data_IF_661059511349
#
_entry.id   IF_661059511349
#
_cell.length_a   1.000
_cell.length_b   1.000
_cell.length_c   1.000
_cell.angle_alpha   90.00
_cell.angle_beta   90.00
_cell.angle_gamma   90.00
#
_symmetry.space_group_name_H-M   'P 1'
#
loop_
_entity.id
_entity.type
_entity.pdbx_description
1 polymer ?
#
# COMPACT_ATOMS: atom_id res chain seq x y z
N UNK A 1 48.03 -15.10 -55.79
CA UNK A 1 47.62 -13.83 -55.91
C UNK A 1 46.01 -13.92 -55.57
N UNK A 2 45.48 -14.20 -54.51
CA UNK A 2 45.18 -14.08 -53.31
C UNK A 2 45.01 -12.46 -52.75
N UNK A 3 43.86 -11.99 -52.79
CA UNK A 3 43.14 -11.18 -51.59
C UNK A 3 42.98 -10.00 -52.82
N UNK A 4 41.92 -9.70 -53.07
CA UNK A 4 40.35 -8.72 -52.51
C UNK A 4 39.42 -9.32 -52.21
N UNK A 5 38.78 -9.61 -51.23
CA UNK A 5 37.18 -9.82 -50.84
C UNK A 5 37.32 -10.10 -49.15
N UNK A 6 37.97 -9.08 -48.33
CA UNK A 6 37.94 -9.14 -47.37
C UNK A 6 37.49 -7.62 -46.62
N UNK A 7 36.98 -6.45 -46.67
CA UNK A 7 36.81 -5.41 -46.31
C UNK A 7 35.23 -4.48 -46.85
N UNK A 8 34.30 -5.69 -46.12
CA UNK A 8 32.81 -5.55 -46.05
C UNK A 8 32.49 -6.61 -44.91
N UNK A 9 32.91 -7.01 -44.49
CA UNK A 9 32.42 -7.64 -43.06
C UNK A 9 33.24 -6.91 -41.53
N UNK A 10 34.04 -5.90 -41.97
CA UNK A 10 34.26 -5.28 -40.72
C UNK A 10 33.76 -4.19 -40.36
N UNK A 11 32.77 -3.75 -40.95
CA UNK A 11 32.06 -2.89 -40.03
C UNK A 11 30.65 -2.69 -39.71
N UNK A 12 30.15 -3.83 -39.87
CA UNK A 12 28.79 -4.49 -39.39
C UNK A 12 29.25 -5.18 -38.00
N UNK A 13 30.34 -5.30 -37.79
CA UNK A 13 30.78 -5.82 -36.17
C UNK A 13 31.38 -4.85 -35.17
N UNK A 14 31.55 -3.60 -35.81
CA UNK A 14 31.89 -2.33 -34.52
C UNK A 14 30.69 -1.75 -34.14
N UNK A 15 29.70 -1.80 -35.05
CA UNK A 15 28.08 -1.04 -34.66
C UNK A 15 27.43 -1.83 -33.76
N UNK A 16 27.94 -2.54 -33.39
CA UNK A 16 28.03 -3.65 -32.18
C UNK A 16 28.49 -4.00 -30.73
N UNK A 17 29.29 -3.26 -30.82
CA UNK A 17 30.62 -3.03 -29.76
C UNK A 17 30.43 -2.10 -28.75
N UNK A 18 30.36 -0.65 -29.30
CA UNK A 18 29.69 0.74 -28.79
C UNK A 18 28.75 0.95 -27.84
N UNK A 19 27.31 -0.35 -27.90
CA UNK A 19 26.35 0.07 -26.81
C UNK A 19 26.56 -1.03 -26.21
N UNK A 20 27.64 -1.89 -26.14
CA UNK A 20 28.08 -2.76 -24.55
C UNK A 20 28.92 -2.79 -23.75
N UNK A 21 29.61 -1.64 -24.02
CA UNK A 21 30.61 -0.88 -22.91
C UNK A 21 30.03 0.58 -22.11
N UNK A 22 29.00 1.23 -22.51
CA UNK A 22 28.36 2.63 -22.44
C UNK A 22 28.03 2.40 -20.73
N UNK A 23 27.76 1.22 -20.37
CA UNK A 23 27.06 1.18 -18.67
C UNK A 23 28.08 0.85 -17.25
N UNK A 24 29.22 1.58 -17.98
CA UNK A 24 30.15 1.10 -16.44
C UNK A 24 31.18 2.61 -16.51
N UNK A 25 30.63 3.57 -16.18
CA UNK A 25 31.18 4.85 -15.13
C UNK A 25 30.36 5.78 -15.48
N UNK A 26 29.35 5.32 -14.87
CA UNK A 26 28.71 6.69 -13.95
C UNK A 26 29.76 8.02 -13.49
N UNK A 27 30.34 8.99 -13.93
CA UNK A 27 30.84 9.86 -13.16
C UNK A 27 29.73 10.29 -12.42
N UNK A 28 30.25 10.09 -11.23
CA UNK A 28 29.36 10.71 -9.89
C UNK A 28 29.68 12.14 -10.12
N UNK A 29 28.61 12.84 -10.59
CA UNK A 29 28.38 14.36 -10.73
C UNK A 29 29.21 14.75 -9.06
N UNK A 30 29.83 15.60 -8.59
CA UNK A 30 30.37 15.98 -7.84
C UNK A 30 29.08 16.82 -7.04
N UNK A 31 28.57 16.60 -5.49
CA UNK A 31 27.48 17.11 -4.69
C UNK A 31 27.88 18.54 -4.56
N UNK A 32 28.03 19.23 -5.37
CA UNK A 32 28.67 20.86 -4.78
C UNK A 32 27.19 21.76 -5.13
N UNK A 33 26.42 22.27 -4.21
CA UNK A 33 25.56 23.51 -5.26
C UNK A 33 24.09 22.59 -5.29
N UNK A 34 23.38 22.01 -5.10
CA UNK A 34 21.94 22.14 -4.86
C UNK A 34 21.32 22.93 -4.29
N UNK A 35 21.80 24.49 -4.70
CA UNK A 35 21.22 25.16 -4.12
C UNK A 35 19.57 24.92 -3.81
N UNK A 36 19.32 25.33 -2.67
CA UNK A 36 17.80 25.29 -1.85
C UNK A 36 16.47 25.55 -2.97
N UNK A 37 16.35 24.19 -3.48
CA UNK A 37 15.17 24.57 -4.95
C UNK A 37 14.34 24.36 -3.90
N UNK A 38 12.98 25.21 -3.90
CA UNK A 38 11.64 25.78 -3.68
C UNK A 38 11.02 24.33 -3.48
N UNK A 39 10.92 23.94 -2.20
CA UNK A 39 9.92 22.77 -1.84
C UNK A 39 8.83 23.18 -2.32
N UNK A 40 8.35 22.89 -3.59
CA UNK A 40 7.01 22.80 -4.06
C UNK A 40 6.58 21.31 -3.43
N UNK A 41 5.66 21.57 -2.36
CA UNK A 41 4.43 20.52 -1.95
C UNK A 41 4.29 19.73 -2.52
N UNK A 42 4.79 18.74 -2.96
CA UNK A 42 4.09 17.52 -3.62
C UNK A 42 2.71 17.01 -2.78
N UNK A 43 2.04 18.49 -3.50
CA UNK A 43 0.28 17.81 -3.37
C UNK A 43 0.15 16.31 -4.31
N UNK A 44 -0.01 15.38 -4.02
CA UNK A 44 -1.12 14.62 -4.29
C UNK A 44 -1.41 14.40 -5.74
N UNK A 45 -0.35 14.50 -7.06
CA UNK A 45 -0.41 14.25 -8.19
C UNK A 45 -0.86 12.79 -7.96
N UNK A 46 -2.16 12.47 -8.86
CA UNK A 46 -2.47 11.00 -9.14
C UNK A 46 -1.16 9.93 -9.78
N UNK A 47 -1.43 8.75 -10.21
CA UNK A 47 -0.62 7.90 -11.17
C UNK A 47 -1.06 8.45 -12.63
N UNK A 48 -0.10 7.92 -13.49
CA UNK A 48 -0.46 8.22 -14.44
C UNK A 48 -1.73 7.18 -15.23
N UNK A 49 -1.74 5.76 -14.63
CA UNK A 49 -2.93 5.27 -15.00
C UNK A 49 -3.31 5.07 -14.03
N UNK A 50 -5.22 5.47 -14.05
CA UNK A 50 -5.68 4.72 -12.91
C UNK A 50 -6.75 4.04 -13.08
N UNK A 51 -7.17 2.99 -12.41
CA UNK A 51 -8.38 2.04 -12.43
C UNK A 51 -9.46 1.95 -11.10
N UNK A 52 -10.71 2.04 -11.08
CA UNK A 52 -11.53 1.65 -10.19
C UNK A 52 -12.08 0.38 -10.36
N UNK A 53 -12.02 0.14 -8.58
CA UNK A 53 -12.24 -1.05 -7.95
C UNK A 53 -13.47 -0.77 -7.08
N UNK A 54 -15.00 -1.55 -7.25
CA UNK A 54 -16.15 -1.40 -6.45
C UNK A 54 -16.29 -2.62 -5.75
N UNK A 55 -15.93 -2.01 -3.72
CA UNK A 55 -16.13 -3.10 -3.21
C UNK A 55 -16.47 -2.96 -1.67
N UNK A 56 -17.45 -3.84 -1.53
CA UNK A 56 -17.96 -3.98 0.19
C UNK A 56 -17.18 -3.39 0.94
N UNK A 57 -15.67 -4.16 1.14
CA UNK A 57 -14.61 -4.46 1.84
C UNK A 57 -14.26 -3.19 2.09
N UNK A 58 -13.89 -2.90 3.19
CA UNK A 58 -13.43 -1.43 4.20
C UNK A 58 -12.04 -0.64 3.85
N UNK A 59 -11.45 -0.04 4.11
CA UNK A 59 -10.13 0.18 4.04
C UNK A 59 -9.22 -0.53 5.20
N UNK A 60 -9.73 -0.95 6.22
CA UNK A 60 -9.13 -1.72 7.29
C UNK A 60 -8.89 -2.95 6.81
N UNK A 61 -9.93 -3.64 6.48
CA UNK A 61 -10.04 -4.82 6.11
C UNK A 61 -9.27 -5.64 4.60
N UNK A 62 -9.07 -4.21 3.77
CA UNK A 62 -8.04 -4.31 2.82
C UNK A 62 -6.57 -4.29 3.06
N UNK A 63 -6.09 -3.55 4.34
CA UNK A 63 -5.04 -3.31 4.81
C UNK A 63 -4.92 -4.57 5.38
N UNK A 64 -5.58 -5.13 6.03
CA UNK A 64 -5.70 -6.78 6.55
C UNK A 64 -5.07 -7.69 5.69
N UNK A 65 -5.68 -7.85 5.00
CA UNK A 65 -5.68 -8.60 3.82
C UNK A 65 -4.19 -8.41 2.55
N UNK A 66 -3.10 -6.82 3.28
CA UNK A 66 -2.89 -6.68 2.03
C UNK A 66 -3.09 -6.41 0.59
N UNK A 67 -3.90 -6.07 0.68
CA UNK A 67 -4.94 -5.78 -0.66
C UNK A 67 -5.78 -6.58 -1.12
N UNK A 68 -6.17 -6.97 -2.59
CA UNK A 68 -7.38 -7.36 -3.17
C UNK A 68 -6.87 -8.65 -3.76
N UNK A 69 -7.52 -9.78 -3.61
CA UNK A 69 -7.15 -11.24 -3.72
C UNK A 69 -8.75 -11.62 -5.23
N UNK A 70 -8.17 -12.24 -6.00
CA UNK A 70 -9.55 -12.78 -7.04
C UNK A 70 -10.51 -13.60 -5.58
N UNK A 71 -11.36 -14.00 -6.34
CA UNK A 71 -12.41 -14.80 -5.73
C UNK A 71 -12.05 -16.47 -5.52
N UNK A 72 -11.27 -17.08 -6.81
CA UNK A 72 -10.89 -18.23 -6.95
C UNK A 72 -9.73 -18.16 -5.17
N UNK A 73 -9.09 -17.18 -5.35
CA UNK A 73 -7.81 -17.28 -4.37
C UNK A 73 -8.05 -17.23 -3.04
N UNK A 74 -9.03 -16.46 -2.72
CA UNK A 74 -10.06 -16.35 -1.39
C UNK A 74 -10.32 -17.79 -1.12
N UNK A 75 -11.26 -18.57 -1.96
CA UNK A 75 -11.63 -19.53 -1.55
C UNK A 75 -10.66 -21.10 -1.55
N UNK A 76 -8.87 -20.40 -1.37
CA UNK A 76 -8.27 -21.49 -1.56
C UNK A 76 -8.64 -22.07 -2.98
N UNK A 77 -8.82 -22.27 -3.78
CA UNK A 77 -9.28 -23.32 -4.77
C UNK A 77 -7.95 -23.93 -5.69
N UNK A 78 -8.03 -24.81 -5.43
CA UNK A 78 -6.99 -25.37 -6.46
C UNK A 78 -7.14 -25.59 -8.24
N UNK A 79 -5.82 -24.46 -8.71
CA UNK A 79 -5.93 -24.61 -10.14
C UNK A 79 -7.04 -22.85 -10.56
N UNK A 80 -6.71 -21.43 -10.36
CA UNK A 80 -7.70 -20.62 -10.59
C UNK A 80 -7.90 -20.98 -12.28
N UNK A 81 -8.99 -19.97 -12.65
CA UNK A 81 -9.51 -20.28 -13.88
C UNK A 81 -9.22 -18.96 -14.13
N UNK A 82 -8.39 -19.09 -15.24
CA UNK A 82 -7.71 -17.71 -15.80
C UNK A 82 -8.48 -17.55 -17.51
N UNK A 83 -9.64 -17.96 -17.47
CA UNK A 83 -10.90 -18.22 -18.84
C UNK A 83 -11.01 -16.37 -18.87
N UNK A 84 -10.14 -15.60 -19.52
CA UNK A 84 -10.88 -14.05 -19.29
C UNK A 84 -12.22 -13.75 -20.05
N UNK A 85 -12.72 -14.50 -21.14
CA UNK A 85 -13.98 -14.62 -21.92
C UNK A 85 -15.18 -14.71 -21.00
N UNK A 86 -14.64 -16.07 -19.91
CA UNK A 86 -15.67 -16.12 -19.23
C UNK A 86 -15.86 -15.42 -18.37
N UNK A 87 -15.17 -15.06 -17.37
CA UNK A 87 -14.57 -13.85 -16.31
C UNK A 87 -15.88 -12.73 -16.83
N UNK A 88 -15.58 -11.96 -17.89
CA UNK A 88 -16.50 -10.99 -17.87
C UNK A 88 -17.61 -10.94 -18.65
N UNK A 89 -18.31 -12.06 -19.15
CA UNK A 89 -19.20 -12.27 -19.07
C UNK A 89 -20.57 -12.27 -18.03
N UNK A 90 -21.81 -11.44 -18.03
CA UNK A 90 -22.38 -11.55 -16.70
C UNK A 90 -23.14 -12.39 -15.98
N UNK A 91 -23.25 -13.64 -16.90
CA UNK A 91 -23.14 -15.18 -16.16
C UNK A 91 -22.25 -15.73 -15.89
N UNK A 92 -20.67 -15.06 -15.66
CA UNK A 92 -19.21 -15.92 -15.72
C UNK A 92 -19.74 -16.22 -14.21
N UNK A 93 -18.98 -17.38 -14.23
CA UNK A 93 -19.00 -17.83 -12.82
C UNK A 93 -17.35 -17.33 -12.15
N UNK A 94 -17.64 -16.38 -11.12
CA UNK A 94 -16.60 -15.63 -10.76
C UNK A 94 -16.01 -16.62 -9.21
N UNK A 95 -16.64 -17.73 -8.80
CA UNK A 95 -15.82 -18.06 -8.27
C UNK A 95 -14.43 -18.95 -7.83
N UNK A 96 -14.26 -19.21 -8.78
CA UNK A 96 -13.29 -19.88 -9.09
C UNK A 96 -11.57 -19.25 -10.01
N UNK A 97 -12.49 -17.65 -10.47
CA UNK A 97 -11.71 -16.84 -11.13
C UNK A 97 -10.64 -16.16 -10.36
N UNK A 98 -9.09 -16.26 -11.42
CA UNK A 98 -7.58 -15.58 -10.88
C UNK A 98 -8.09 -14.48 -11.74
N UNK A 99 -9.05 -13.54 -11.34
CA UNK A 99 -8.98 -11.96 -11.81
C UNK A 99 -9.85 -11.42 -10.90
N UNK A 100 -9.57 -10.30 -10.85
CA UNK A 100 -9.94 -8.84 -10.14
C UNK A 100 -10.79 -8.29 -10.83
N UNK A 101 -11.97 -7.31 -11.79
CA UNK A 101 -12.55 -6.75 -12.11
C UNK A 101 -12.21 -4.93 -11.77
N UNK A 102 -11.38 -4.23 -13.15
CA UNK A 102 -11.60 -3.35 -12.94
C UNK A 102 -12.40 -2.02 -14.05
N UNK A 103 -12.60 -1.27 -14.19
CA UNK A 103 -12.92 0.02 -14.35
C UNK A 103 -12.38 1.02 -15.26
N UNK A 104 -12.17 1.51 -16.25
CA UNK A 104 -11.41 2.93 -16.51
C UNK A 104 -12.29 4.22 -16.30
N UNK A 105 -13.43 4.07 -15.65
CA UNK A 105 -14.32 4.86 -15.42
C UNK A 105 -15.19 5.25 -13.97
N UNK A 106 -14.83 5.73 -13.05
CA UNK A 106 -15.38 6.08 -11.55
C UNK A 106 -16.77 5.56 -11.74
N UNK A 107 -17.52 6.53 -12.70
CA UNK A 107 -19.15 6.03 -13.07
C UNK A 107 -19.59 5.18 -13.34
N UNK A 108 -18.66 4.12 -14.03
CA UNK A 108 -19.18 2.34 -14.38
C UNK A 108 -18.88 1.65 -13.03
N UNK A 109 -17.91 2.12 -12.16
CA UNK A 109 -17.69 1.16 -11.37
C UNK A 109 -18.75 1.68 -9.89
N UNK A 110 -19.16 2.95 -10.49
CA UNK A 110 -20.52 3.20 -9.19
C UNK A 110 -21.39 2.59 -9.61
N UNK A 111 -22.02 2.79 -10.79
CA UNK A 111 -23.27 1.78 -11.50
C UNK A 111 -22.88 0.49 -11.39
N UNK A 112 -21.86 -0.33 -11.16
CA UNK A 112 -21.82 -1.70 -11.38
C UNK A 112 -21.95 -1.94 -9.70
N UNK A 113 -21.22 -1.12 -8.48
CA UNK A 113 -21.51 -1.69 -7.11
C UNK A 113 -22.90 -1.13 -7.01
N UNK A 114 -23.85 -0.16 -7.03
CA UNK A 114 -25.50 0.00 -6.86
C UNK A 114 -26.02 -1.34 -7.42
N UNK A 115 -26.06 -2.00 -8.43
CA UNK A 115 -26.75 -2.72 -9.23
C UNK A 115 -26.16 -4.04 -8.47
N UNK A 116 -25.05 -4.62 -7.67
CA UNK A 116 -24.25 -5.55 -7.19
C UNK A 116 -24.56 -5.75 -5.42
N UNK A 117 -24.53 -4.51 -4.57
CA UNK A 117 -24.44 -4.26 -3.12
C UNK A 117 -26.01 -3.79 -2.29
N UNK A 118 -25.63 -4.13 -1.20
CA UNK A 118 -27.27 -3.62 -0.93
C UNK A 118 -26.69 -2.77 0.50
N UNK A 119 -25.51 -2.75 0.84
CA UNK A 119 -24.66 -1.90 1.76
C UNK A 119 -23.96 -0.38 1.65
N UNK A 120 -22.88 -0.29 2.44
CA UNK A 120 -22.08 1.02 1.97
C UNK A 120 -20.99 -0.20 0.67
N UNK A 121 -20.14 1.01 0.64
CA UNK A 121 -19.30 0.22 -0.51
C UNK A 121 -18.15 1.52 -0.79
N UNK A 122 -17.17 0.91 -1.38
CA UNK A 122 -15.75 1.73 -1.19
C UNK A 122 -15.72 2.05 -2.98
N UNK A 123 -15.34 2.67 -3.65
CA UNK A 123 -14.54 2.95 -4.79
C UNK A 123 -13.17 2.98 -4.63
N UNK A 124 -12.15 2.03 -4.80
CA UNK A 124 -10.79 2.15 -4.75
C UNK A 124 -10.45 2.51 -5.97
N UNK A 125 -9.22 3.04 -5.89
CA UNK A 125 -8.60 3.53 -7.02
C UNK A 125 -7.15 2.63 -7.03
N UNK A 126 -6.93 2.45 -7.86
CA UNK A 126 -6.00 1.45 -8.49
C UNK A 126 -4.69 1.59 -9.22
N UNK A 127 -3.57 2.02 -8.79
CA UNK A 127 -2.35 2.73 -10.53
C UNK A 127 -2.19 1.42 -11.28
N UNK A 128 -1.98 1.94 -12.55
CA UNK A 128 -1.64 1.28 -13.16
C UNK A 128 -0.13 0.15 -13.09
N UNK A 129 -0.03 -1.26 -13.63
CA UNK A 129 1.01 -2.09 -13.18
C UNK A 129 0.76 -2.96 -13.89
N UNK A 130 2.06 -4.16 -14.14
CA UNK A 130 2.10 -5.19 -14.85
C UNK A 130 1.26 -6.47 -14.71
N UNK A 131 0.40 -6.45 -13.42
CA UNK A 131 -0.64 -7.18 -13.01
C UNK A 131 -1.72 -7.06 -13.75
N UNK A 132 -1.97 -5.80 -14.49
CA UNK A 132 -3.05 -5.23 -15.33
C UNK A 132 -3.06 -5.49 -16.37
N UNK A 133 -4.52 -5.88 -17.00
CA UNK A 133 -4.34 -6.12 -18.85
C UNK A 133 -5.55 -5.86 -18.99
N UNK A 134 -5.67 -5.10 -20.29
CA UNK A 134 -7.03 -4.30 -20.82
C UNK A 134 -7.71 -5.83 -21.60
N UNK A 135 -8.93 -5.73 -21.47
CA UNK A 135 -10.08 -6.63 -21.49
C UNK A 135 -10.24 -6.40 -23.51
N UNK A 136 -10.34 -5.29 -23.86
CA UNK A 136 -10.54 -5.25 -24.87
C UNK A 136 -9.36 -5.57 -25.86
N UNK A 137 -8.07 -5.40 -25.79
CA UNK A 137 -6.97 -5.52 -25.85
C UNK A 137 -6.57 -7.18 -26.00
N UNK A 138 -7.07 -7.33 -24.98
CA UNK A 138 -7.35 -9.13 -25.04
C UNK A 138 -8.19 -9.94 -25.79
N UNK A 139 -9.04 -9.62 -25.91
CA UNK A 139 -10.66 -10.40 -26.48
C UNK A 139 -10.43 -9.76 -27.70
N UNK A 140 -9.94 -8.40 -28.45
CA UNK A 140 -10.00 -8.59 -29.66
C UNK A 140 -11.77 -7.85 -30.14
N UNK A 141 -11.80 -8.89 -31.32
CA UNK A 141 -13.27 -8.23 -31.70
C UNK A 141 -14.18 -9.55 -31.12
N UNK A 142 -13.65 -10.30 -30.16
CA UNK A 142 -14.95 -10.95 -29.19
C UNK A 142 -14.99 -10.69 -27.71
N UNK A 143 -14.73 -9.18 -27.53
CA UNK A 143 -14.77 -8.82 -26.39
C UNK A 143 -16.40 -8.41 -26.20
N UNK A 144 -17.06 -8.94 -25.34
CA UNK A 144 -18.53 -9.24 -25.28
C UNK A 144 -19.63 -7.80 -25.01
N UNK A 145 -20.00 -7.30 -26.23
CA UNK A 145 -20.79 -6.21 -25.70
C UNK A 145 -21.22 -5.15 -24.48
N UNK A 146 -21.47 -6.56 -23.37
CA UNK A 146 -21.89 -6.44 -22.26
C UNK A 146 -20.95 -6.78 -21.71
N UNK A 147 -19.95 -6.40 -21.60
CA UNK A 147 -18.46 -6.66 -20.97
C UNK A 147 -18.53 -5.92 -19.79
N UNK A 148 -18.38 -6.89 -18.50
CA UNK A 148 -18.52 -6.35 -17.07
C UNK A 148 -17.33 -5.65 -16.70
N UNK A 149 -16.69 -5.74 -17.19
CA UNK A 149 -14.49 -5.28 -17.14
C UNK A 149 -13.63 -4.55 -17.88
N UNK A 150 -13.47 -3.14 -17.81
CA UNK A 150 -12.45 -2.81 -18.65
C UNK A 150 -11.23 -3.61 -18.44
N UNK A 151 -10.64 -3.61 -17.76
CA UNK A 151 -9.36 -3.92 -17.37
C UNK A 151 -10.10 -5.43 -16.49
N UNK A 152 -8.12 -6.05 -16.22
CA UNK A 152 -8.73 -7.08 -14.94
C UNK A 152 -6.98 -6.92 -14.50
N UNK A 153 -7.28 -7.04 -13.16
CA UNK A 153 -5.81 -7.84 -12.23
C UNK A 153 -5.43 -9.17 -12.24
N UNK A 154 -4.81 -9.28 -12.37
CA UNK A 154 -4.50 -11.18 -12.20
C UNK A 154 -4.16 -11.35 -10.87
N UNK A 155 -5.05 -12.12 -10.35
CA UNK A 155 -4.55 -12.80 -9.10
C UNK A 155 -4.89 -11.79 -7.71
N UNK A 156 -4.11 -10.89 -7.45
CA UNK A 156 -3.93 -9.97 -6.49
C UNK A 156 -3.46 -8.26 -6.90
N UNK A 157 -4.48 -7.80 -6.15
CA UNK A 157 -3.48 -5.87 -6.30
C UNK A 157 -3.31 -5.63 -4.56
N UNK A 158 -1.88 -5.30 -4.49
CA UNK A 158 -1.71 -5.22 -3.32
C UNK A 158 -1.82 -3.89 -2.70
N UNK A 159 -1.74 -3.88 -1.57
CA UNK A 159 -2.47 -2.63 -0.82
C UNK A 159 -1.26 -1.23 -1.33
N UNK A 160 0.28 -1.61 -1.43
CA UNK A 160 0.76 -0.48 -2.41
C UNK A 160 0.49 0.04 -3.29
N UNK A 161 -0.31 -0.92 -4.28
CA UNK A 161 -0.46 -0.53 -5.43
C UNK A 161 -1.99 0.08 -5.57
N UNK A 162 -2.83 0.31 -4.42
CA UNK A 162 -3.81 0.87 -3.86
C UNK A 162 -3.58 2.67 -3.78
N UNK A 163 -4.28 3.47 -4.87
CA UNK A 163 -3.63 4.73 -4.37
C UNK A 163 -4.55 5.60 -3.44
N UNK A 164 -5.41 4.95 -3.08
CA UNK A 164 -6.96 5.68 -2.26
C UNK A 164 -8.05 5.34 -2.45
N UNK A 165 -9.40 5.73 -2.10
CA UNK A 165 -10.54 5.41 -1.86
C UNK A 165 -11.29 6.44 -1.98
N UNK A 166 -12.78 6.01 -2.02
CA UNK A 166 -13.77 6.63 -1.95
C UNK A 166 -15.31 6.07 -0.96
N UNK A 167 -15.48 6.85 -0.17
CA UNK A 167 -16.54 5.94 0.85
C UNK A 167 -17.88 6.30 -0.05
N UNK A 168 -19.04 5.62 -0.32
CA UNK A 168 -19.68 5.42 -1.08
C UNK A 168 -21.16 4.93 0.35
N UNK A 169 -21.71 5.79 1.04
CA UNK A 169 -22.91 5.23 2.00
C UNK A 169 -24.07 4.41 1.23
N UNK A 170 -24.68 3.62 1.89
CA UNK A 170 -25.84 2.85 1.59
C UNK A 170 -26.57 3.59 1.24
N UNK A 171 -27.32 4.73 2.06
CA UNK A 171 -28.30 5.25 1.47
C UNK A 171 -28.13 6.88 0.32
N UNK A 172 -26.97 6.47 -0.52
CA UNK A 172 -26.61 7.33 -1.78
C UNK A 172 -27.54 7.83 -2.79
N UNK A 173 -27.92 8.39 -3.09
CA UNK A 173 -28.73 8.45 -4.50
C UNK A 173 -27.75 9.09 -5.17
N UNK A 174 -27.61 8.04 -6.48
CA UNK A 174 -26.88 8.26 -7.61
C UNK A 174 -26.74 10.16 -8.22
N UNK A 175 -26.22 11.04 -8.54
CA UNK A 175 -25.67 12.25 -8.93
C UNK A 175 -24.56 12.13 -10.16
N UNK A 176 -24.89 12.70 -11.03
CA UNK A 176 -23.94 12.60 -11.85
C UNK A 176 -22.64 13.55 -11.37
N UNK A 177 -21.38 13.13 -11.93
CA UNK A 177 -20.31 13.93 -11.57
C UNK A 177 -20.21 13.44 -9.41
N UNK A 178 -20.84 12.96 -8.92
CA UNK A 178 -20.52 12.63 -7.61
C UNK A 178 -19.16 11.63 -7.56
N UNK A 179 -17.78 12.37 -6.92
CA UNK A 179 -16.79 11.66 -7.08
C UNK A 179 -16.48 11.06 -5.25
N UNK A 180 -17.08 11.59 -4.42
CA UNK A 180 -17.11 11.06 -3.05
C UNK A 180 -15.92 11.53 -2.26
N UNK A 181 -15.82 11.39 -0.91
CA UNK A 181 -14.59 12.18 -0.20
C UNK A 181 -13.23 11.38 -0.59
N UNK A 182 -12.44 11.85 -1.23
CA UNK A 182 -11.18 11.00 -1.34
C UNK A 182 -10.19 10.92 -0.18
N UNK A 183 -10.32 9.78 0.09
CA UNK A 183 -8.89 9.64 1.02
C UNK A 183 -8.11 8.60 0.44
N UNK A 184 -6.99 8.81 0.63
CA UNK A 184 -5.71 8.70 0.54
C UNK A 184 -5.17 7.69 0.97
N UNK A 185 -4.49 6.32 0.63
CA UNK A 185 -3.90 5.47 0.97
C UNK A 185 -1.76 5.91 1.42
N UNK A 186 -2.06 5.93 2.66
CA UNK A 186 -0.70 6.35 3.38
C UNK A 186 0.58 4.75 2.63
N UNK A 187 0.16 4.04 2.41
CA UNK A 187 0.67 3.12 1.90
C UNK A 187 1.43 2.69 0.15
N UNK A 188 0.90 3.68 -0.05
CA UNK A 188 0.57 3.78 -1.89
C UNK A 188 2.46 4.47 -2.40
N UNK A 189 2.80 3.07 -2.44
CA UNK A 189 4.41 3.15 -2.97
C UNK A 189 4.83 3.99 -4.76
N UNK A 190 4.57 4.87 -4.19
CA UNK A 190 4.97 6.25 -5.61
C UNK A 190 5.99 6.00 -6.57
N UNK A 191 7.08 5.23 -6.07
CA UNK A 191 8.41 5.10 -6.28
C UNK A 191 7.88 3.89 -7.58
N UNK A 192 7.34 3.18 -7.36
CA UNK A 192 6.60 2.06 -8.12
C UNK A 192 5.66 2.12 -8.87
N UNK A 193 4.62 2.78 -8.59
CA UNK A 193 3.37 2.70 -9.40
C UNK A 193 2.98 4.23 -9.97
N UNK A 194 3.45 5.01 -9.46
CA UNK A 194 3.04 6.44 -9.78
C UNK A 194 3.65 6.53 -11.63
N UNK A 195 4.39 5.94 -12.21
CA UNK A 195 4.07 6.01 -13.58
C UNK A 195 4.48 5.02 -14.54
N UNK A 196 3.80 3.70 -13.28
CA UNK A 196 3.62 2.31 -13.62
C UNK A 196 1.97 2.60 -14.99
N UNK A 197 2.63 1.69 -16.25
CA UNK A 197 1.07 1.54 -16.85
C UNK A 197 1.04 -0.02 -17.18
N UNK A 198 0.06 -0.22 -17.51
CA UNK A 198 -0.55 -1.80 -17.88
C UNK A 198 -0.49 -2.11 -18.99
N UNK A 199 -0.61 -3.56 -19.05
CA UNK A 199 -0.87 -4.14 -20.62
C UNK A 199 -1.99 -3.36 -21.42
N UNK A 200 -1.90 -3.08 -22.32
CA UNK A 200 -2.43 -2.67 -23.53
C UNK A 200 -3.70 -3.80 -24.14
N UNK A 201 -3.03 -5.16 -23.66
CA UNK A 201 -3.97 -6.64 -23.58
C UNK A 201 -2.71 -7.25 -23.93
N UNK A 202 -3.33 -8.89 -23.65
CA UNK A 202 -2.63 -9.73 -23.58
C UNK A 202 -3.41 -11.14 -24.19
N UNK A 203 -3.17 -11.05 -25.83
CA UNK A 203 -4.42 -12.28 -26.66
C UNK A 203 -4.47 -14.02 -26.11
N UNK A 204 -3.43 -13.62 -25.47
CA UNK A 204 -2.75 -15.56 -24.80
C UNK A 204 -3.84 -15.57 -23.40
N UNK A 205 -4.37 -14.72 -23.02
CA UNK A 205 -5.07 -14.87 -22.09
C UNK A 205 -6.96 -14.82 -22.41
N UNK A 206 -7.15 -14.62 -23.41
CA UNK A 206 -8.45 -14.71 -24.35
C UNK A 206 -9.49 -15.66 -23.36
N UNK A 207 -8.59 -16.68 -23.16
CA UNK A 207 -9.21 -18.05 -22.05
C UNK A 207 -9.81 -19.24 -23.26
N UNK A 208 -10.33 -19.25 -24.29
CA UNK A 208 -10.80 -19.82 -25.32
C UNK A 208 -10.78 -21.49 -25.09
N UNK A 209 -11.52 -22.35 -25.70
CA UNK A 209 -11.35 -23.88 -24.75
C UNK A 209 -9.83 -23.99 -26.31
N UNK A 210 -9.40 -25.05 -25.77
CA UNK A 210 -8.53 -25.79 -26.36
C UNK A 210 -9.75 -26.44 -28.33
N UNK A 211 -8.82 -26.14 -29.31
CA UNK A 211 -9.49 -26.60 -30.40
C UNK A 211 -10.71 -25.42 -31.24
N UNK A 212 -10.75 -24.48 -29.81
CA UNK A 212 -11.83 -23.37 -30.38
C UNK A 212 -11.44 -22.29 -31.78
N UNK A 213 -12.00 -22.43 -32.72
CA UNK A 213 -11.97 -21.88 -33.76
C UNK A 213 -11.45 -20.20 -33.66
N UNK A 214 -11.97 -19.56 -33.06
CA UNK A 214 -12.25 -18.26 -32.14
C UNK A 214 -10.54 -17.93 -32.26
N UNK A 215 -9.89 -18.85 -32.22
CA UNK A 215 -8.07 -18.72 -32.09
C UNK A 215 -7.23 -18.54 -33.34
N UNK A 216 -8.48 -19.04 -34.71
CA UNK A 216 -7.78 -19.19 -36.00
C UNK A 216 -7.89 -17.88 -36.41
N UNK A 217 -8.27 -16.63 -35.44
CA UNK A 217 -8.16 -15.10 -36.38
C UNK A 217 -7.15 -14.50 -36.32
N UNK A 218 -6.95 -13.67 -37.34
CA UNK A 218 -5.70 -12.65 -37.59
C UNK A 218 -5.15 -12.34 -35.93
N UNK A 219 -5.98 -11.89 -35.45
CA UNK A 219 -5.93 -11.27 -34.03
C UNK A 219 -5.51 -12.19 -33.05
N UNK A 220 -5.18 -13.20 -32.95
CA UNK A 220 -5.00 -14.01 -32.49
C UNK A 220 -3.42 -15.36 -33.24
N UNK A 221 -3.63 -14.94 -34.49
CA UNK A 221 -2.25 -15.90 -35.38
C UNK A 221 -0.82 -15.62 -34.42
N UNK A 222 -0.69 -14.31 -33.60
CA UNK A 222 0.99 -14.53 -33.30
C UNK A 222 0.82 -15.63 -31.52
N UNK A 223 -0.26 -15.82 -31.59
CA UNK A 223 -0.63 -16.23 -29.85
C UNK A 223 -1.47 -17.78 -30.51
N UNK A 224 -1.81 -18.26 -31.46
CA UNK A 224 -2.28 -19.38 -31.78
C UNK A 224 -1.55 -20.27 -32.39
N UNK A 225 -1.70 -21.52 -32.76
CA UNK A 225 -0.99 -22.11 -34.26
C UNK A 225 -2.36 -23.16 -34.57
N UNK A 226 -2.69 -23.21 -35.59
CA UNK A 226 -3.62 -24.25 -35.76
C UNK A 226 -3.20 -25.59 -37.11
N UNK A 227 -3.72 -26.31 -36.98
CA UNK A 227 -3.27 -28.13 -37.50
C UNK A 227 -3.22 -27.71 -39.16
N UNK A 228 -4.07 -26.95 -39.38
CA UNK A 228 -3.85 -26.82 -40.96
C UNK A 228 -3.99 -25.09 -41.35
N UNK A 229 -3.19 -24.71 -42.41
CA UNK A 229 -3.58 -23.24 -43.22
C UNK A 229 -4.52 -23.20 -42.91
N UNK A 230 -5.23 -22.11 -42.86
CA UNK A 230 -6.68 -21.43 -42.23
C UNK A 230 -7.17 -20.74 -43.77
N UNK A 231 -6.46 -21.29 -45.15
CA UNK A 231 -7.36 -21.09 -46.36
C UNK A 231 -8.02 -21.81 -46.92
N UNK A 232 -8.17 -22.98 -46.86
CA UNK A 232 -8.97 -24.15 -47.45
C UNK A 232 -9.81 -25.04 -46.17
N UNK A 233 -10.76 -24.41 -45.75
CA UNK A 233 -12.18 -25.23 -45.43
C UNK A 233 -12.51 -24.87 -44.02
N UNK A 234 -13.53 -24.29 -43.44
CA UNK A 234 -13.95 -23.91 -42.00
C UNK A 234 -13.86 -25.22 -40.80
N UNK A 235 -13.36 -26.29 -40.78
CA UNK A 235 -13.28 -27.09 -39.56
C UNK A 235 -11.51 -27.55 -38.95
N UNK A 236 -11.04 -26.40 -39.35
CA UNK A 236 -9.35 -26.54 -38.37
C UNK A 236 -9.13 -25.84 -37.36
N UNK A 237 -8.97 -27.00 -36.70
CA UNK A 237 -8.66 -26.38 -34.76
C UNK A 237 -7.36 -25.66 -34.43
N UNK A 238 -8.04 -24.90 -34.18
CA UNK A 238 -6.81 -23.19 -33.48
C UNK A 238 -6.75 -23.81 -31.57
N UNK A 239 -5.13 -24.10 -31.65
CA UNK A 239 -4.98 -23.69 -30.16
C UNK A 239 -4.32 -22.64 -29.69
N UNK A 240 -4.09 -22.48 -28.61
CA UNK A 240 -3.34 -21.51 -28.08
C UNK A 240 -1.84 -22.30 -28.16
N UNK A 241 -0.57 -21.55 -28.02
CA UNK A 241 0.80 -22.41 -28.23
C UNK A 241 0.72 -22.83 -26.93
N UNK A 242 1.70 -24.00 -26.85
CA UNK A 242 1.68 -24.59 -25.43
C UNK A 242 2.79 -23.84 -24.28
N UNK A 243 3.57 -22.90 -25.49
CA UNK A 243 4.44 -21.93 -24.79
C UNK A 243 3.59 -20.86 -23.55
N UNK A 244 2.47 -20.54 -24.04
CA UNK A 244 1.86 -19.95 -23.39
C UNK A 244 0.75 -20.13 -22.73
N UNK A 245 0.78 -21.77 -22.50
CA UNK A 245 -0.19 -22.40 -21.31
C UNK A 245 0.53 -22.08 -19.77
N UNK A 246 -0.33 -21.17 -19.20
CA UNK A 246 0.28 -20.61 -17.59
C UNK A 246 0.70 -19.68 -17.38
N UNK A 247 0.54 -18.80 -18.67
CA UNK A 247 1.15 -17.28 -18.77
C UNK A 247 0.61 -16.27 -17.24
N UNK A 248 -1.16 -16.66 -17.78
CA UNK A 248 -1.75 -16.24 -16.48
C UNK A 248 -0.78 -16.14 -15.13
N UNK A 249 -0.68 -17.50 -14.75
CA UNK A 249 0.11 -17.72 -13.37
C UNK A 249 1.45 -17.29 -13.27
N UNK A 250 2.14 -16.98 -14.40
CA UNK A 250 3.58 -16.65 -14.45
C UNK A 250 3.21 -15.14 -14.62
N UNK A 251 2.48 -14.25 -14.77
CA UNK A 251 1.95 -13.13 -14.39
C UNK A 251 1.54 -12.86 -12.91
N UNK A 252 1.00 -13.82 -12.38
CA UNK A 252 0.45 -13.59 -10.95
C UNK A 252 1.57 -14.17 -9.95
N UNK A 253 2.58 -14.66 -10.17
CA UNK A 253 3.82 -15.28 -9.38
C UNK A 253 4.90 -13.53 -9.30
N UNK A 254 5.22 -13.19 -10.67
CA UNK A 254 6.11 -12.29 -10.84
C UNK A 254 5.38 -11.16 -10.28
N UNK A 255 4.08 -10.82 -10.17
CA UNK A 255 3.08 -10.36 -9.44
C UNK A 255 3.62 -10.11 -8.11
N UNK A 256 3.77 -10.90 -7.45
CA UNK A 256 3.88 -11.28 -5.91
C UNK A 256 5.03 -11.34 -5.94
N UNK A 257 5.85 -11.04 -6.83
CA UNK A 257 7.77 -11.18 -6.56
C UNK A 257 7.88 -9.62 -6.55
N UNK A 258 7.18 -8.81 -7.01
CA UNK A 258 7.72 -7.69 -7.43
C UNK A 258 7.08 -6.57 -6.74
N UNK A 259 5.55 -7.00 -6.26
CA UNK A 259 4.80 -6.03 -5.45
C UNK A 259 4.85 -6.78 -3.70
N UNK A 260 6.12 -7.73 -3.51
CA UNK A 260 6.37 -8.39 -2.02
C UNK A 260 7.43 -6.39 -2.51
N UNK A 261 6.57 -5.73 -0.56
CA UNK A 261 7.71 -5.43 -0.47
C UNK A 261 8.66 -5.54 -0.31
N UNK A 262 9.62 -5.30 -0.63
CA UNK A 262 11.13 -5.61 0.56
C UNK A 262 10.66 -5.95 1.53
N UNK A 263 10.91 -7.24 2.08
CA UNK A 263 10.96 -7.13 3.49
C UNK A 263 12.13 -6.68 3.67
N UNK A 264 12.01 -5.47 3.95
CA UNK A 264 13.41 -4.35 4.78
C UNK A 264 13.85 -5.62 5.48
N UNK A 265 14.99 -5.83 5.55
CA UNK A 265 15.68 -6.98 6.09
C UNK A 265 15.82 -6.41 7.79
N UNK A 266 14.56 -7.76 7.78
CA UNK A 266 14.48 -7.18 9.43
C UNK A 266 15.45 -6.93 10.23
N UNK A 267 15.78 -5.42 10.58
CA UNK A 267 16.84 -4.71 10.57
C UNK A 267 17.50 -5.99 11.50
N UNK A 268 18.74 -6.57 10.85
CA UNK A 268 19.54 -7.75 11.45
C UNK A 268 20.34 -7.01 12.95
N UNK A 269 20.08 -5.69 13.40
CA UNK A 269 20.06 -5.31 13.94
C UNK A 269 19.44 -5.80 15.19
N UNK A 270 19.49 -6.35 16.27
CA UNK A 270 18.88 -7.60 16.90
C UNK A 270 17.51 -6.61 17.91
N UNK A 271 16.24 -6.34 17.32
CA UNK A 271 15.28 -5.52 18.08
C UNK A 271 15.15 -5.97 19.49
N UNK A 272 16.41 -5.82 20.10
CA UNK A 272 16.55 -5.64 21.58
C UNK A 272 17.45 -4.61 21.86
N UNK A 273 18.02 -3.61 21.32
CA UNK A 273 18.42 -2.64 21.95
C UNK A 273 17.62 -1.12 21.88
N UNK A 274 16.04 -1.53 22.21
CA UNK A 274 15.85 -0.04 23.04
C UNK A 274 17.24 1.11 22.44
N UNK A 275 16.73 1.83 21.65
CA UNK A 275 16.89 3.34 21.02
C UNK A 275 16.69 3.96 22.86
N UNK A 276 17.54 4.00 23.38
CA UNK A 276 17.87 4.22 24.67
C UNK A 276 16.58 4.63 25.18
N UNK A 277 16.23 4.44 26.70
CA UNK A 277 15.01 5.17 27.60
C UNK A 277 14.68 6.16 27.09
N UNK A 278 15.53 7.38 26.63
CA UNK A 278 15.41 8.71 26.56
C UNK A 278 15.04 8.68 24.37
N UNK A 279 15.25 7.88 23.57
CA UNK A 279 15.43 7.91 22.07
C UNK A 279 14.14 6.90 21.41
N UNK A 280 13.35 7.09 20.63
CA UNK A 280 12.94 5.77 19.44
C UNK A 280 12.62 6.78 18.19
N UNK A 281 12.54 5.89 17.65
CA UNK A 281 11.69 6.03 15.88
C UNK A 281 10.10 6.37 16.31
N UNK A 282 9.96 7.29 15.51
CA UNK A 282 8.40 7.91 15.37
C UNK A 282 7.98 8.14 13.93
N UNK A 283 6.62 8.08 13.66
CA UNK A 283 5.87 8.20 12.48
C UNK A 283 6.20 10.05 12.59
N UNK A 284 6.56 11.15 12.15
CA UNK A 284 6.69 12.18 12.10
C UNK A 284 4.95 12.71 10.95
N UNK A 285 4.59 12.42 9.97
CA UNK A 285 3.65 12.56 9.04
C UNK A 285 3.79 11.45 7.92
N UNK A 286 2.55 11.46 7.08
CA UNK A 286 1.91 10.12 6.39
C UNK A 286 3.57 9.83 5.35
N UNK A 287 3.99 9.92 5.52
CA UNK A 287 5.73 9.57 5.06
C UNK A 287 6.82 9.85 5.77
N UNK A 288 7.12 10.01 6.72
CA UNK A 288 8.04 10.34 7.30
C UNK A 288 8.21 9.91 8.48
N UNK A 289 9.44 9.03 8.57
CA UNK A 289 9.48 8.68 9.78
C UNK A 289 10.76 9.46 10.48
N UNK A 290 10.91 9.52 11.97
CA UNK A 290 11.61 10.16 12.58
C UNK A 290 12.31 9.60 13.85
N UNK A 291 13.50 10.01 14.48
CA UNK A 291 14.33 9.49 15.20
C UNK A 291 14.13 10.59 16.37
N UNK A 292 13.95 10.79 17.81
CA UNK A 292 13.54 11.30 18.27
C UNK A 292 14.20 11.21 19.87
N UNK A 293 14.54 12.18 20.52
CA UNK A 293 15.28 11.82 21.81
C UNK A 293 14.68 13.24 22.77
N UNK A 294 15.12 12.70 24.06
CA UNK A 294 14.22 13.65 25.25
C UNK A 294 16.07 13.55 25.78
N UNK A 295 16.55 15.03 25.30
CA UNK A 295 17.66 15.39 25.26
C UNK A 295 18.06 16.52 26.84
N UNK A 296 17.20 16.38 27.54
CA UNK A 296 17.11 17.38 28.72
C UNK A 296 15.41 17.50 29.20
N UNK A 297 15.42 17.60 30.88
CA UNK A 297 13.78 17.44 31.42
C UNK A 297 13.01 18.40 30.52
N UNK A 298 13.18 19.63 29.95
CA UNK A 298 12.50 20.13 29.21
C UNK A 298 12.48 20.24 27.69
N UNK A 299 13.69 19.44 27.38
CA UNK A 299 14.11 19.60 25.43
C UNK A 299 13.81 18.00 25.14
N UNK A 300 13.37 17.92 23.72
CA UNK A 300 13.05 16.81 22.82
C UNK A 300 13.60 17.44 21.83
N UNK A 301 14.50 16.29 21.05
CA UNK A 301 15.22 16.57 19.60
C UNK A 301 14.75 15.91 18.64
N UNK A 302 14.37 16.08 17.84
CA UNK A 302 14.10 15.07 16.02
C UNK A 302 14.49 15.68 15.18
N UNK A 303 14.96 14.01 14.34
CA UNK A 303 16.13 14.30 13.10
C UNK A 303 14.59 13.59 12.15
N UNK A 304 14.15 14.15 10.57
CA UNK A 304 13.62 13.26 9.77
C UNK A 304 14.93 12.16 9.01
N UNK A 305 14.63 10.94 8.97
CA UNK A 305 14.72 9.73 8.47
C UNK A 305 14.62 10.77 6.66
N UNK A 306 15.52 11.03 5.85
CA UNK A 306 15.99 11.39 4.53
C UNK A 306 15.59 10.03 3.84
N UNK A 307 15.41 10.09 2.40
CA UNK A 307 15.22 9.12 1.38
C UNK A 307 16.78 8.66 1.11
N UNK A 308 17.67 9.35 1.05
CA UNK A 308 19.13 8.52 1.18
C UNK A 308 19.56 7.95 2.70
N UNK A 309 18.76 7.50 3.67
CA UNK A 309 19.36 7.39 4.90
C UNK A 309 20.02 8.04 6.39
N UNK A 310 19.99 9.21 5.23
CA UNK A 310 20.76 10.43 6.24
C UNK A 310 19.62 10.79 7.28
N UNK A 311 19.35 11.17 8.53
CA UNK A 311 19.17 12.49 9.78
C UNK A 311 19.73 13.73 8.70
N UNK A 312 18.15 14.35 8.66
CA UNK A 312 17.92 15.84 9.45
C UNK A 312 18.79 16.38 9.40
N UNK A 313 18.65 18.08 9.84
CA UNK A 313 18.84 19.30 10.87
C UNK A 313 18.30 18.93 12.09
N UNK A 314 18.52 19.38 13.37
CA UNK A 314 18.04 18.67 14.49
C UNK A 314 16.78 19.79 14.41
N UNK A 315 15.53 19.44 14.96
CA UNK A 315 14.08 20.50 15.41
C UNK A 315 14.03 20.19 16.91
N UNK A 316 14.50 21.04 17.87
CA UNK A 316 13.79 21.28 19.02
C UNK A 316 12.83 21.28 19.62
N UNK A 317 12.11 21.03 20.38
CA UNK A 317 11.41 21.14 20.75
C UNK A 317 11.44 21.02 22.17
N UNK A 318 10.79 22.55 23.50
CA UNK A 318 11.12 22.79 24.16
C UNK A 318 9.95 22.37 25.37
N UNK A 319 9.84 21.93 26.58
CA UNK A 319 8.78 21.10 26.81
C UNK A 319 9.20 21.69 28.35
N UNK A 320 7.63 22.06 29.18
CA UNK A 320 7.87 22.55 30.35
C UNK A 320 8.30 21.57 31.32
N UNK A 321 8.08 19.76 31.25
CA UNK A 321 8.75 18.78 32.34
C UNK A 321 8.29 17.94 31.30
N UNK A 322 9.79 16.79 30.84
CA UNK A 322 9.59 15.59 30.23
C UNK A 322 9.08 14.61 31.00
N UNK A 323 8.69 14.81 32.14
CA UNK A 323 8.08 13.73 33.13
C UNK A 323 9.68 12.62 33.64
N UNK A 324 9.07 11.38 34.08
CA UNK A 324 10.02 10.44 34.09
C UNK A 324 10.43 9.38 33.30
N UNK A 325 12.34 9.21 33.32
CA UNK A 325 12.91 9.10 32.01
C UNK A 325 12.51 8.16 31.61
N UNK A 326 11.74 6.90 32.39
CA UNK A 326 11.58 5.28 32.02
C UNK A 326 9.82 5.34 31.76
N UNK A 327 9.26 6.66 31.35
CA UNK A 327 7.70 7.02 31.32
C UNK A 327 7.42 7.46 29.79
N UNK A 328 8.75 7.68 28.85
CA UNK A 328 8.70 7.69 27.69
C UNK A 328 8.26 7.14 26.48
N UNK A 329 6.96 7.24 26.01
CA UNK A 329 6.26 6.95 25.07
C UNK A 329 5.56 7.80 23.85
N UNK A 330 5.75 7.22 22.56
CA UNK A 330 5.70 7.37 21.05
C UNK A 330 4.11 6.95 20.92
N UNK A 331 3.46 7.70 20.22
CA UNK A 331 2.03 7.26 19.55
C UNK A 331 0.74 8.21 19.15
N UNK A 332 0.22 7.89 18.19
CA UNK A 332 -0.92 9.10 17.86
C UNK A 332 -2.09 8.55 18.75
N UNK A 333 -1.71 9.68 19.83
CA UNK A 333 -2.98 9.99 20.46
C UNK A 333 -4.61 10.84 20.43
N UNK A 334 -4.37 11.32 19.42
CA UNK A 334 -5.18 12.33 18.60
C UNK A 334 -5.72 12.10 17.11
N UNK A 335 -5.39 10.58 16.72
CA UNK A 335 -5.88 10.12 15.27
C UNK A 335 -5.15 10.97 14.16
N UNK A 336 -4.58 11.61 14.38
CA UNK A 336 -4.02 12.39 12.94
C UNK A 336 -2.57 12.21 12.48
N UNK A 337 -2.73 10.59 12.09
CA UNK A 337 -1.70 9.57 12.01
C UNK A 337 0.07 9.97 12.45
N UNK A 338 0.03 11.08 13.03
CA UNK A 338 1.48 11.51 13.69
C UNK A 338 1.60 11.35 15.33
N UNK A 339 2.67 9.94 15.29
CA UNK A 339 3.12 10.39 16.77
C UNK A 339 3.28 11.37 17.86
N UNK A 340 2.60 11.60 18.67
CA UNK A 340 2.70 12.30 20.05
C UNK A 340 3.36 11.89 21.25
N UNK A 341 4.12 12.47 21.70
CA UNK A 341 5.00 12.23 22.63
C UNK A 341 4.29 12.57 23.86
N UNK A 342 4.20 11.60 24.73
CA UNK A 342 3.68 11.10 25.87
C UNK A 342 4.54 10.80 27.14
N UNK A 343 4.09 10.80 28.17
CA UNK A 343 5.00 10.57 29.57
C UNK A 343 4.12 10.38 30.66
N UNK A 344 4.68 10.11 31.51
CA UNK A 344 4.12 10.14 33.31
C UNK A 344 5.12 11.29 33.85
N UNK A 345 4.26 12.29 34.27
CA UNK A 345 4.54 13.41 35.07
C UNK A 345 4.24 13.24 36.64
N UNK A 346 4.67 13.80 37.44
CA UNK A 346 3.96 13.97 38.93
C UNK A 346 2.97 13.84 39.16
N UNK A 347 1.84 13.78 40.28
CA UNK A 347 1.09 14.38 40.48
C UNK A 347 0.60 14.30 42.25
N UNK A 348 -0.41 15.12 42.61
CA UNK A 348 -0.96 14.96 43.65
C UNK A 348 -1.22 14.21 44.72
N UNK A 349 -2.00 13.07 44.12
CA UNK A 349 -3.01 12.11 44.49
C UNK A 349 -2.23 10.39 44.53
N UNK A 350 -1.80 10.51 44.58
CA UNK A 350 -0.85 9.11 44.78
C UNK A 350 -0.66 7.99 43.20
N UNK A 351 -1.30 8.69 42.15
CA UNK A 351 -0.52 8.31 40.99
C UNK A 351 -0.88 8.96 39.83
N UNK A 352 0.35 8.36 39.12
CA UNK A 352 1.27 9.79 37.74
C UNK A 352 0.21 10.56 36.48
N UNK A 353 0.13 11.35 36.10
CA UNK A 353 -0.76 11.78 35.16
C UNK A 353 0.10 11.40 34.10
N UNK A 354 -0.92 11.22 32.85
CA UNK A 354 -0.43 10.56 31.41
C UNK A 354 -0.12 12.15 31.09
N UNK A 355 0.47 12.80 30.36
CA UNK A 355 0.20 14.30 29.73
C UNK A 355 1.65 13.66 27.92
N UNK A 356 0.60 14.22 27.13
CA UNK A 356 1.29 14.37 26.07
C UNK A 356 1.52 15.60 25.60
N UNK A 357 2.65 15.93 24.09
CA UNK A 357 2.43 16.85 23.26
C UNK A 357 2.48 16.26 22.07
N UNK A 358 1.44 17.28 21.45
CA UNK A 358 0.81 16.63 20.16
C UNK A 358 2.25 16.88 18.85
N UNK A 359 1.88 15.85 18.10
CA UNK A 359 3.08 16.31 17.33
C UNK A 359 2.92 17.00 16.01
N UNK A 360 3.27 17.99 15.42
CA UNK A 360 3.08 18.59 13.90
C UNK A 360 3.16 18.03 13.34
N UNK A 361 3.69 16.79 13.56
CA UNK A 361 4.37 15.76 11.92
C UNK A 361 5.53 16.22 10.98
N UNK A 362 6.27 17.35 11.92
CA UNK A 362 7.43 17.53 11.59
C UNK A 362 9.15 17.39 12.30
N UNK A 363 8.47 16.71 13.44
CA UNK A 363 9.56 16.88 14.49
C UNK A 363 9.27 17.64 15.64
N UNK A 364 8.64 18.47 15.38
CA UNK A 364 7.81 19.25 16.70
C UNK A 364 6.74 18.99 17.40
N UNK A 365 6.61 19.40 19.14
CA UNK A 365 5.57 18.51 20.03
C UNK A 365 5.30 19.49 21.06
N UNK A 366 4.42 20.93 20.00
CA UNK A 366 3.83 22.13 20.46
C UNK A 366 2.90 21.94 21.32
N UNK A 367 2.01 21.07 21.45
CA UNK A 367 0.81 21.46 22.17
C UNK A 367 0.83 20.51 23.36
N UNK A 368 0.50 20.46 24.72
CA UNK A 368 0.43 19.66 25.77
C UNK A 368 -0.97 20.09 25.98
N UNK A 369 -1.65 18.37 25.92
CA UNK A 369 -2.76 17.73 26.97
C UNK A 369 -2.61 16.93 27.92
N UNK A 370 -3.80 16.90 28.43
CA UNK A 370 -3.57 15.76 29.51
C UNK A 370 -4.71 15.28 30.27
N UNK A 371 -4.87 13.98 29.78
CA UNK A 371 -5.72 12.81 30.15
C UNK A 371 -5.91 12.61 31.72
N UNK A 372 -5.27 12.94 32.55
CA UNK A 372 -5.56 12.96 33.56
C UNK A 372 -4.82 11.95 34.62
N UNK A 373 -5.47 11.09 35.79
CA UNK A 373 -4.79 10.20 36.51
C UNK A 373 -4.69 8.96 36.16
N UNK A 374 -3.24 8.47 35.59
CA UNK A 374 -3.20 7.44 35.51
C UNK A 374 -2.74 6.03 36.61
N UNK A 375 -2.93 4.48 36.51
CA UNK A 375 -2.12 3.76 37.32
C UNK A 375 -0.92 3.76 36.58
N UNK A 376 0.30 4.25 36.31
CA UNK A 376 1.91 3.80 35.48
C UNK A 376 2.01 3.04 35.86
N UNK A 377 2.12 2.24 36.85
CA UNK A 377 2.93 0.38 37.48
C UNK A 377 4.06 0.83 38.31
N UNK A 378 4.64 0.08 38.66
CA UNK A 378 5.86 -0.22 39.98
C UNK A 378 6.49 0.77 38.98
N UNK A 379 7.51 1.45 39.75
CA UNK A 379 8.82 2.18 38.99
C UNK A 379 10.13 1.48 39.48
N UNK A 380 10.04 0.50 39.86
CA UNK A 380 11.48 -0.32 40.05
C UNK A 380 12.29 -1.05 39.01
N UNK A 381 12.78 -0.32 38.72
CA UNK A 381 13.73 -1.08 37.57
C UNK A 381 14.31 -2.11 36.62
N UNK A 382 13.23 -1.59 35.47
CA UNK A 382 13.01 -2.02 34.10
C UNK A 382 11.83 -1.90 33.43
N UNK A 383 11.00 -0.68 33.90
CA UNK A 383 9.40 -0.27 33.31
C UNK A 383 9.66 0.63 32.08
N UNK A 384 10.66 0.70 31.27
CA UNK A 384 10.70 1.79 30.30
C UNK A 384 10.07 0.82 29.03
N UNK A 385 10.22 -0.36 28.68
CA UNK A 385 9.50 -1.22 28.34
C UNK A 385 8.45 -1.76 28.51
N UNK A 386 7.74 -1.54 29.45
CA UNK A 386 6.63 -2.26 29.71
C UNK A 386 5.18 -1.10 29.37
N UNK A 387 5.05 0.36 28.99
CA UNK A 387 4.19 1.13 28.90
C UNK A 387 4.30 0.92 27.08
N UNK A 388 3.43 0.96 26.59
CA UNK A 388 3.15 1.83 25.27
C UNK A 388 2.05 2.84 25.17
N UNK A 389 1.95 3.71 23.71
CA UNK A 389 0.54 4.22 23.46
C UNK A 389 0.63 3.09 21.93
N UNK A 390 -0.93 2.47 21.93
CA UNK A 390 -1.03 1.92 20.86
C UNK A 390 -2.19 2.15 20.16
N UNK A 391 -2.68 1.89 18.78
CA UNK A 391 -3.79 1.85 18.33
C UNK A 391 -4.24 0.76 18.10
N UNK A 392 -5.53 0.88 18.75
CA UNK A 392 -6.59 0.01 18.84
C UNK A 392 -7.41 -0.51 17.39
N UNK A 393 -8.27 -1.80 17.32
CA UNK A 393 -9.12 -1.73 16.36
C UNK A 393 -9.93 -0.40 16.10
N UNK A 394 -10.16 -0.29 14.79
CA UNK A 394 -11.32 1.12 14.59
C UNK A 394 -10.36 2.39 14.85
N UNK A 395 -9.15 2.38 15.11
CA UNK A 395 -8.42 4.01 15.43
C UNK A 395 -8.31 4.26 16.56
N UNK A 396 -8.55 3.82 17.87
CA UNK A 396 -8.88 3.93 19.18
C UNK A 396 -7.61 4.17 19.34
N UNK A 397 -6.61 4.97 19.88
CA UNK A 397 -5.40 5.17 21.16
C UNK A 397 -5.85 4.92 22.07
N UNK A 398 -4.94 3.55 23.07
CA UNK A 398 -4.63 3.15 24.56
C UNK A 398 -3.29 3.50 24.90
N UNK A 399 -3.53 3.79 26.31
CA UNK A 399 -2.54 3.76 26.98
C UNK A 399 -2.21 2.03 27.26
N UNK A 400 -1.29 1.59 27.31
CA UNK A 400 -1.49 0.07 27.55
C UNK A 400 -0.37 -0.53 28.72
N UNK A 401 -0.06 -1.40 29.46
CA UNK A 401 1.04 -1.85 30.46
C UNK A 401 0.77 -3.09 30.85
N UNK A 402 2.32 -3.74 31.12
CA UNK A 402 2.36 -4.65 31.41
C UNK A 402 1.91 -5.17 33.06
N UNK A 403 1.48 -5.32 33.75
CA UNK A 403 1.00 -5.62 35.03
C UNK A 403 1.57 -6.37 35.90
N UNK A 404 2.26 -7.58 35.54
CA UNK A 404 3.14 -8.78 36.17
C UNK A 404 4.21 -9.26 36.30
N UNK A 405 4.57 -10.23 36.89
CA UNK A 405 5.95 -11.00 36.91
C UNK A 405 6.24 -11.91 36.45
N UNK A 406 5.26 -13.01 36.39
CA UNK A 406 4.93 -14.25 36.17
C UNK A 406 3.92 -14.78 35.01
N UNK A 407 3.18 -13.64 34.56
CA UNK A 407 1.98 -13.86 33.18
C UNK A 407 2.04 -12.63 32.66
N UNK A 408 2.33 -12.68 31.28
CA UNK A 408 2.39 -11.27 30.40
C UNK A 408 1.05 -10.54 30.32
N UNK A 409 0.59 -10.15 31.23
CA UNK A 409 -0.98 -9.69 31.26
C UNK A 409 -0.61 -8.09 30.96
N UNK A 410 -1.81 -7.65 30.11
CA UNK A 410 -1.99 -6.23 29.73
C UNK A 410 -3.01 -5.77 30.16
N UNK A 411 -2.63 -4.12 31.07
CA UNK A 411 -3.28 -3.26 30.89
C UNK A 411 -4.09 -1.84 29.97
N UNK A 412 -4.91 -2.09 29.23
CA UNK A 412 -5.20 -1.22 28.80
C UNK A 412 -6.27 0.30 28.82
N UNK A 413 -5.92 1.60 28.68
CA UNK A 413 -6.89 2.51 29.15
C UNK A 413 -6.89 2.95 28.08
N UNK A 414 -8.40 3.02 27.46
CA UNK A 414 -8.57 4.17 26.30
C UNK A 414 -8.38 5.82 26.52
N UNK A 415 -7.85 6.29 25.23
CA UNK A 415 -7.50 7.01 24.97
C UNK A 415 -8.37 8.37 24.27
N UNK A 416 -9.51 9.27 24.95
CA UNK A 416 -10.73 9.71 24.18
C UNK A 416 -10.21 10.90 23.89
N UNK A 417 -9.98 11.43 23.00
CA UNK A 417 -10.26 12.69 22.53
C UNK A 417 -11.49 13.22 22.13
N UNK A 418 -12.29 13.86 22.85
CA UNK A 418 -13.65 14.61 23.17
C UNK A 418 -13.81 16.12 22.06
N UNK A 419 -14.50 16.07 21.26
CA UNK A 419 -14.51 17.45 20.20
C UNK A 419 -16.53 18.13 21.17
N UNK A 420 -16.27 19.30 21.34
CA UNK A 420 -17.23 20.21 21.22
C UNK A 420 -17.43 21.53 21.06
N UNK A 421 -17.62 21.65 20.13
CA UNK A 421 -17.91 22.64 19.07
C UNK A 421 -16.18 22.77 18.71
N UNK A 422 -15.76 23.92 19.03
CA UNK A 422 -14.48 24.08 18.86
C UNK A 422 -13.24 23.90 20.13
N UNK A 423 -13.95 23.35 21.27
CA UNK A 423 -13.57 22.67 22.23
C UNK A 423 -13.06 21.51 21.81
N UNK A 424 -11.46 20.92 21.95
CA UNK A 424 -11.11 19.76 22.42
C UNK A 424 -10.60 19.25 23.53
N UNK A 425 -11.48 18.16 24.39
CA UNK A 425 -10.83 17.53 25.71
C UNK A 425 -10.61 16.61 25.29
N UNK A 426 -9.03 16.21 26.35
CA UNK A 426 -8.59 14.60 26.36
C UNK A 426 -8.43 14.00 28.02
N UNK A 427 -9.58 12.86 27.78
CA UNK A 427 -10.26 12.26 28.91
C UNK A 427 -9.73 10.78 29.12
N UNK A 428 -9.32 10.15 30.05
CA UNK A 428 -9.71 8.62 29.97
C UNK A 428 -11.02 8.12 29.75
N UNK A 429 -10.80 6.91 29.01
CA UNK A 429 -12.06 6.16 28.29
C UNK A 429 -12.01 5.02 29.22
N UNK A 430 -12.87 3.78 28.95
CA UNK A 430 -12.64 2.23 29.29
C UNK A 430 -11.24 1.88 29.57
N UNK A 431 -11.47 1.17 30.15
CA UNK A 431 -10.25 -0.10 30.93
C UNK A 431 -10.44 -0.88 30.72
N UNK A 432 -9.68 -1.94 30.51
CA UNK A 432 -9.51 -3.37 30.42
C UNK A 432 -7.85 -4.25 30.89
N UNK A 433 -8.64 -5.58 31.01
CA UNK A 433 -7.02 -6.36 30.71
C UNK A 433 -7.40 -7.60 29.86
N UNK A 434 -6.18 -8.15 29.49
CA UNK A 434 -6.15 -9.04 28.50
C UNK A 434 -6.96 -10.46 28.67
N UNK A 435 -7.47 -10.69 29.96
CA UNK A 435 -8.45 -11.42 30.63
C UNK A 435 -9.79 -11.07 31.04
N UNK A 436 -10.15 -9.91 30.54
CA UNK A 436 -10.99 -8.90 30.76
C UNK A 436 -12.31 -9.74 29.58
#
# INVERSE_FOLDING_TARGET
>A
MKKISTILIGFFLLGTLENLYANRDRILSNPVDIVAGTYENQVGTPPVEVFYLASESTPEQVRYWDGFRSNGSINNTPNLNFSLIEYVLPTGNSERAGYIRLFRNFTQALIFAQGNSSGDFYIYQIAGGFNIVDVRGSLGPYTPPDSTADAVALNRIYLNQVYGWNHIPSNFNFVLGYQGQFERNPMFDRETYANATSSPGLPELAGFPQGDPRWGNDFFAHVAGCEAPLRKRSNGRCYLKQALLGVAQKISDTGRKQSRLPTLPLFKTPISQVASSKGTFVSLSDYMSGLCYVTSKNKIECRSVLNNGKLSSVKETTIGDTGYDDSYMFGDVNNDEKDDFCRLTAVSNGHPLLKCNLGDGNGSFPTEVNFGSVNGGWASGGAANKRLIVNGIAGRSYFCRIITVDWYEIACTELVQNRSGSAVTFTLGKSGTTND
#
